data_IF_399713975120
#
_entry.id   IF_399713975120
#
_cell.length_a   1.000
_cell.length_b   1.000
_cell.length_c   1.000
_cell.angle_alpha   90.00
_cell.angle_beta   90.00
_cell.angle_gamma   90.00
#
_symmetry.space_group_name_H-M   'P 1'
#
loop_
_entity.id
_entity.type
_entity.pdbx_description
1 polymer ?
#
# COMPACT_ATOMS: atom_id res chain seq x y z
N UNK A 1 -7.84 -3.70 13.99
CA UNK A 1 -6.71 -2.91 13.59
C UNK A 1 -6.77 -1.90 12.11
N UNK A 2 -7.02 -0.72 12.54
CA UNK A 2 -7.00 0.10 10.84
C UNK A 2 -5.60 0.11 10.24
N UNK A 3 -5.23 -0.19 9.10
CA UNK A 3 -4.26 0.07 8.54
C UNK A 3 -3.87 1.56 7.70
N UNK A 4 -2.36 2.09 8.05
CA UNK A 4 -2.61 3.15 7.44
C UNK A 4 -2.51 3.49 5.93
N UNK A 5 -2.84 2.57 5.31
CA UNK A 5 -3.45 2.62 4.05
C UNK A 5 -4.68 3.15 4.23
N UNK A 6 -5.69 3.18 5.17
CA UNK A 6 -6.69 3.83 5.42
C UNK A 6 -6.87 5.57 5.49
N UNK A 7 -5.45 5.90 5.77
CA UNK A 7 -5.30 7.38 5.74
C UNK A 7 -4.80 8.18 4.91
N UNK A 8 -4.09 7.37 3.85
CA UNK A 8 -3.69 8.03 2.78
C UNK A 8 -4.53 8.20 1.72
N UNK A 9 -4.47 9.62 1.08
CA UNK A 9 -5.45 10.19 0.12
C UNK A 9 -4.98 9.71 -0.84
N UNK A 10 -6.09 9.05 -2.09
CA UNK A 10 -6.03 8.47 -3.14
C UNK A 10 -5.90 7.31 -3.51
N UNK A 11 -5.96 6.61 -2.09
CA UNK A 11 -5.89 5.03 -1.50
C UNK A 11 -7.67 4.89 -2.31
N UNK A 12 -7.87 3.74 -2.66
CA UNK A 12 -9.60 3.19 -2.82
C UNK A 12 -9.83 2.49 -2.27
N UNK A 13 -9.03 1.05 -2.59
CA UNK A 13 -9.16 -0.27 -1.83
C UNK A 13 -7.38 -0.86 -1.55
N UNK A 14 -7.55 -1.46 -0.36
CA UNK A 14 -6.40 -2.60 -0.31
C UNK A 14 -7.00 -4.20 0.22
N UNK A 15 -6.24 -5.25 0.33
CA UNK A 15 -6.65 -6.48 -0.03
C UNK A 15 -5.41 -6.93 0.61
N UNK A 16 -5.23 -7.73 1.95
CA UNK A 16 -4.74 -7.98 2.49
C UNK A 16 -4.42 -9.66 2.46
N UNK A 17 -3.23 -10.10 1.92
CA UNK A 17 -3.10 -11.20 1.67
C UNK A 17 -2.00 -11.93 2.86
N UNK A 18 -2.49 -12.21 3.98
CA UNK A 18 -2.15 -12.45 5.47
C UNK A 18 -1.34 -13.83 5.26
N UNK A 19 -1.80 -14.50 4.09
CA UNK A 19 -0.65 -15.78 3.87
C UNK A 19 0.77 -16.15 3.44
N UNK A 20 0.79 -15.06 2.38
CA UNK A 20 2.04 -14.64 1.64
C UNK A 20 2.74 -13.34 2.26
N UNK A 21 2.26 -12.16 3.37
CA UNK A 21 2.24 -11.08 3.72
C UNK A 21 2.77 -9.85 2.91
N UNK A 22 1.68 -9.93 2.07
CA UNK A 22 1.41 -9.52 0.84
C UNK A 22 0.08 -8.34 0.96
N UNK A 23 0.49 -7.21 -0.02
CA UNK A 23 -0.87 -6.54 0.11
C UNK A 23 -1.23 -6.03 -1.58
N UNK A 24 -2.43 -5.82 -1.87
CA UNK A 24 -2.77 -5.25 -2.95
C UNK A 24 -3.39 -3.95 -2.70
N UNK A 25 -2.87 -2.69 -3.58
CA UNK A 25 -3.65 -1.97 -3.40
C UNK A 25 -4.31 -1.01 -4.55
N UNK A 26 -5.54 -0.65 -4.79
CA UNK A 26 -6.49 0.31 -6.19
C UNK A 26 -5.92 1.88 -5.27
N UNK A 27 -5.27 2.37 -6.11
CA UNK A 27 -5.28 3.82 -5.99
C UNK A 27 -5.27 4.73 -7.08
N UNK A 28 -5.69 5.84 -6.90
CA UNK A 28 -5.81 7.09 -8.01
C UNK A 28 -3.89 7.33 -8.29
N UNK A 29 -3.53 7.65 -9.52
CA UNK A 29 -2.35 7.46 -10.05
C UNK A 29 -2.03 9.17 -9.75
N UNK A 30 -3.16 9.90 -10.24
CA UNK A 30 -2.92 11.05 -10.46
C UNK A 30 -2.86 11.99 -8.84
N UNK A 31 -3.15 11.22 -7.70
CA UNK A 31 -3.18 11.48 -5.99
C UNK A 31 -2.10 10.85 -5.40
N UNK A 32 -1.78 10.04 -5.72
CA UNK A 32 -0.73 9.46 -4.83
C UNK A 32 0.35 8.56 -5.70
N UNK A 33 1.54 8.28 -5.43
CA UNK A 33 2.72 7.21 -6.04
C UNK A 33 2.87 6.60 -5.64
N UNK A 34 3.53 5.08 -5.89
CA UNK A 34 3.58 4.06 -5.69
C UNK A 34 5.04 4.30 -4.28
N UNK A 35 6.11 5.03 -4.79
CA UNK A 35 6.86 5.18 -3.79
C UNK A 35 6.26 6.00 -2.29
N UNK A 36 5.18 6.96 -2.55
CA UNK A 36 4.58 7.52 -1.36
C UNK A 36 3.66 6.52 -0.36
N UNK A 37 3.36 5.40 -1.35
CA UNK A 37 2.27 4.45 -0.68
C UNK A 37 3.48 3.71 0.20
N UNK A 38 4.46 3.23 -0.24
CA UNK A 38 5.97 2.15 0.03
C UNK A 38 6.62 3.20 1.27
N UNK A 39 6.27 4.80 1.40
CA UNK A 39 7.57 5.65 2.32
C UNK A 39 6.21 5.51 3.45
N UNK A 40 4.76 5.76 3.06
CA UNK A 40 4.25 5.77 4.50
C UNK A 40 3.89 4.51 5.15
N UNK A 41 3.74 3.56 4.45
CA UNK A 41 3.89 2.01 4.75
C UNK A 41 5.01 1.64 5.38
N UNK A 42 6.08 2.19 5.83
CA UNK A 42 7.20 2.60 6.26
C UNK A 42 7.60 2.98 7.56
N UNK A 43 7.30 4.29 7.35
CA UNK A 43 6.57 5.05 8.70
C UNK A 43 5.75 4.59 9.34
N UNK A 44 4.78 3.74 8.70
CA UNK A 44 3.74 3.29 9.71
C UNK A 44 4.47 1.83 10.34
N UNK A 45 5.78 1.43 10.43
CA UNK A 45 6.14 0.23 10.53
C UNK A 45 5.78 -0.98 9.98
N UNK A 46 5.30 -1.00 8.54
CA UNK A 46 5.29 -1.62 7.95
C UNK A 46 6.44 -1.51 6.45
N UNK A 47 7.67 -2.12 6.79
CA UNK A 47 8.52 -1.92 6.04
C UNK A 47 8.46 -2.42 4.62
N UNK A 48 8.30 -2.41 3.38
CA UNK A 48 7.78 -2.81 2.16
C UNK A 48 9.44 -3.89 1.78
N UNK A 49 9.62 -5.27 1.53
CA UNK A 49 10.30 -5.39 0.86
C UNK A 49 10.67 -5.90 -0.33
N UNK A 50 11.29 -5.64 -1.44
CA UNK A 50 11.30 -5.96 -2.43
C UNK A 50 10.79 -4.89 -3.47
N UNK A 51 10.42 -5.53 -5.14
CA UNK A 51 9.87 -4.34 -5.53
C UNK A 51 8.26 -4.74 -5.74
N UNK A 52 7.71 -3.32 -5.15
CA UNK A 52 6.18 -3.49 -5.59
C UNK A 52 5.83 -4.17 -7.65
N UNK A 53 4.78 -4.75 -7.70
CA UNK A 53 4.41 -4.94 -9.11
C UNK A 53 2.59 -4.71 -9.34
N UNK A 54 2.63 -3.84 -9.94
CA UNK A 54 1.19 -4.15 -10.71
C UNK A 54 0.95 -5.72 -11.06
N UNK A 55 -0.40 -5.83 -10.17
CA UNK A 55 -1.26 -6.78 -10.46
C UNK A 55 -2.47 -6.21 -11.65
N UNK A 56 -2.53 -7.29 -12.62
CA UNK A 56 -3.55 -7.02 -13.58
C UNK A 56 -5.15 -7.91 -12.74
#
# INVERSE_FOLDING_TARGET
>A
MRSILTNIEGVLRYELHAASFTVTVTFDDTKVSVEEIVERLSKGGYPVSGKPKWVQ
#
